data_IF_597201292608
#
_entry.id   IF_597201292608
#
_cell.length_a   1.000
_cell.length_b   1.000
_cell.length_c   1.000
_cell.angle_alpha   90.00
_cell.angle_beta   90.00
_cell.angle_gamma   90.00
#
_symmetry.space_group_name_H-M   'P 1'
#
loop_
_entity.id
_entity.type
_entity.pdbx_description
1 polymer ?
#
# COMPACT_ATOMS: atom_id res chain seq x y z
N UNK A 1 -13.00 -1.65 24.48
CA UNK A 1 -14.17 -1.54 24.62
C UNK A 1 -14.24 -3.10 23.73
N UNK A 2 -15.51 -3.80 23.74
CA UNK A 2 -15.86 -4.78 22.82
C UNK A 2 -16.59 -4.42 22.06
N UNK A 3 -16.80 -4.55 20.62
CA UNK A 3 -16.76 -3.76 19.13
C UNK A 3 -17.89 -5.90 18.65
N UNK A 4 -18.66 -5.24 18.16
CA UNK A 4 -19.85 -5.98 17.57
C UNK A 4 -20.02 -5.70 16.00
N UNK A 5 -19.38 -6.92 15.27
CA UNK A 5 -20.42 -6.37 14.30
C UNK A 5 -21.53 -6.85 13.52
N UNK A 6 -22.60 -5.65 13.45
CA UNK A 6 -24.26 -6.18 12.69
C UNK A 6 -24.10 -6.19 11.57
N UNK A 7 -24.45 -7.04 10.53
CA UNK A 7 -24.17 -7.08 9.15
C UNK A 7 -25.97 -7.76 8.65
N UNK A 8 -25.87 -7.39 6.93
CA UNK A 8 -27.68 -7.63 6.33
C UNK A 8 -27.05 -7.60 5.30
N UNK A 9 -27.64 -8.73 4.87
CA UNK A 9 -27.95 -8.85 3.06
C UNK A 9 -29.17 -7.98 2.54
N UNK A 10 -28.94 -7.40 1.25
CA UNK A 10 -30.26 -6.52 0.85
C UNK A 10 -29.32 -5.97 -1.00
N UNK A 11 -30.60 -4.92 -0.93
CA UNK A 11 -30.01 -4.86 -2.34
C UNK A 11 -29.02 -3.88 -2.79
N UNK A 12 -28.52 -3.23 -3.41
CA UNK A 12 -27.43 -2.23 -3.55
C UNK A 12 -27.65 -0.80 -2.92
N UNK A 13 -28.69 -0.62 -3.57
CA UNK A 13 -29.86 0.72 -3.06
C UNK A 13 -30.20 0.51 -1.96
N UNK A 14 -30.60 -0.48 -1.36
CA UNK A 14 -30.93 -0.80 0.26
C UNK A 14 -29.83 -0.37 1.02
N UNK A 15 -28.72 -1.53 0.46
CA UNK A 15 -27.44 -1.34 1.45
C UNK A 15 -26.87 0.02 1.53
N UNK A 16 -26.94 1.25 0.78
CA UNK A 16 -26.09 2.46 0.24
C UNK A 16 -27.39 3.30 1.60
N UNK A 17 -28.62 3.10 1.03
CA UNK A 17 -29.53 3.93 1.75
C UNK A 17 -29.22 3.45 3.11
N UNK A 18 -29.11 2.42 3.88
CA UNK A 18 -28.91 2.42 5.05
C UNK A 18 -28.10 2.77 5.74
N UNK A 19 -26.62 2.72 5.03
CA UNK A 19 -25.21 2.90 5.51
C UNK A 19 -25.53 4.64 6.01
N UNK A 20 -26.50 5.06 4.83
CA UNK A 20 -25.83 6.76 4.66
C UNK A 20 -26.82 7.21 5.93
N UNK A 21 -28.13 6.48 6.67
CA UNK A 21 -29.43 6.65 7.32
C UNK A 21 -27.91 6.45 9.12
N UNK A 22 -27.61 5.14 8.84
CA UNK A 22 -26.55 5.06 10.22
C UNK A 22 -25.68 6.14 10.48
N UNK A 23 -25.01 6.54 9.42
CA UNK A 23 -23.82 7.37 9.63
C UNK A 23 -24.04 8.89 9.76
N UNK A 24 -26.13 9.03 9.50
CA UNK A 24 -26.15 10.38 10.81
C UNK A 24 -26.78 10.37 11.94
N UNK A 25 -26.50 8.84 12.52
CA UNK A 25 -26.99 7.87 13.88
C UNK A 25 -25.33 8.47 14.52
N UNK A 26 -24.76 9.32 15.17
CA UNK A 26 -23.10 8.73 16.47
C UNK A 26 -24.06 8.21 17.45
N UNK A 27 -25.30 7.43 18.07
CA UNK A 27 -25.70 6.57 18.82
C UNK A 27 -25.70 4.98 18.05
N UNK A 28 -25.89 4.45 17.21
CA UNK A 28 -25.60 3.56 16.94
C UNK A 28 -24.90 3.18 16.12
N UNK A 29 -24.20 3.33 15.91
CA UNK A 29 -22.65 2.94 15.26
C UNK A 29 -21.41 3.25 15.04
N UNK A 30 -20.50 2.84 15.39
CA UNK A 30 -19.43 3.72 15.16
C UNK A 30 -18.76 4.04 13.91
N UNK A 31 -18.74 3.11 12.98
CA UNK A 31 -18.54 2.66 10.91
C UNK A 31 -19.39 2.19 10.67
N UNK A 32 -20.48 2.48 9.32
CA UNK A 32 -20.99 1.62 8.29
C UNK A 32 -20.89 1.66 7.17
N UNK A 33 -20.56 0.46 6.28
CA UNK A 33 -20.06 -0.04 4.89
C UNK A 33 -21.31 -0.38 4.07
N UNK A 34 -21.31 -0.79 2.74
CA UNK A 34 -22.09 -1.61 2.05
C UNK A 34 -20.72 -1.71 0.96
N UNK A 35 -20.59 -3.53 0.85
CA UNK A 35 -19.91 -4.07 -0.51
C UNK A 35 -21.04 -4.95 -1.09
N UNK A 36 -20.60 -5.04 -2.54
CA UNK A 36 -20.73 -6.37 -2.94
C UNK A 36 -19.98 -7.94 -3.02
N UNK A 37 -21.03 -9.14 -2.79
CA UNK A 37 -20.05 -10.36 -2.56
C UNK A 37 -19.91 -10.99 -3.94
N UNK A 38 -18.52 -10.38 -4.36
CA UNK A 38 -18.11 -10.96 -6.34
C UNK A 38 -18.51 -12.45 -6.65
N UNK A 39 -18.74 -13.11 -5.66
CA UNK A 39 -18.91 -14.10 -6.35
C UNK A 39 -20.56 -14.84 -6.30
N UNK A 40 -21.02 -13.95 -5.73
CA UNK A 40 -22.71 -13.96 -5.46
C UNK A 40 -23.52 -12.93 -6.31
N UNK A 41 -22.81 -11.98 -6.68
CA UNK A 41 -23.15 -10.71 -6.49
C UNK A 41 -24.71 -9.66 -5.63
N UNK A 42 -24.51 -10.36 -4.24
CA UNK A 42 -25.34 -10.34 -3.36
C UNK A 42 -24.60 -8.36 -2.62
N UNK A 43 -25.38 -7.45 -2.34
CA UNK A 43 -24.90 -6.66 -1.54
C UNK A 43 -25.19 -7.08 0.31
N UNK A 44 -23.82 -6.57 0.46
CA UNK A 44 -24.40 -7.00 2.73
C UNK A 44 -23.49 -5.05 2.92
N UNK A 45 -24.50 -5.41 3.68
CA UNK A 45 -24.72 -3.72 4.60
C UNK A 45 -23.94 -4.44 6.30
N UNK A 46 -22.78 -3.78 6.37
CA UNK A 46 -22.62 -3.79 7.70
C UNK A 46 -22.07 -2.54 8.91
N UNK A 47 -22.02 -2.72 10.13
CA UNK A 47 -21.81 -1.72 10.90
C UNK A 47 -21.36 -2.42 12.23
N UNK A 48 -19.83 -1.44 12.61
CA UNK A 48 -19.38 -1.32 13.77
C UNK A 48 -20.04 -0.86 15.25
N UNK A 49 -20.41 -1.61 15.68
CA UNK A 49 -21.17 -1.27 17.00
C UNK A 49 -20.44 -1.54 18.28
N UNK A 50 -20.56 -0.65 19.47
CA UNK A 50 -20.45 -1.45 20.38
C UNK A 50 -21.24 -2.47 21.19
N UNK A 51 -21.20 -3.06 21.83
CA UNK A 51 -21.73 -4.36 22.61
C UNK A 51 -22.03 -4.22 23.74
N UNK A 52 -23.39 -4.74 23.91
CA UNK A 52 -24.22 -5.27 22.42
C UNK A 52 -24.84 -4.31 21.59
N UNK A 53 -24.69 -4.24 20.13
CA UNK A 53 -25.49 -3.48 19.47
C UNK A 53 -27.00 -3.17 20.09
N UNK A 54 -27.76 -2.12 19.32
CA UNK A 54 -28.86 -1.80 19.72
C UNK A 54 -29.58 -1.74 18.51
N UNK A 55 -30.20 -3.63 18.21
CA UNK A 55 -31.27 -4.02 17.22
C UNK A 55 -32.30 -3.35 17.04
N UNK A 56 -32.85 -2.96 18.06
CA UNK A 56 -34.47 -2.41 18.04
C UNK A 56 -34.43 -0.87 17.55
N UNK A 57 -33.04 -0.59 17.24
CA UNK A 57 -32.91 1.02 17.25
C UNK A 57 -32.96 1.07 15.45
N UNK A 58 -31.55 -0.49 15.02
CA UNK A 58 -31.42 -0.22 13.90
C UNK A 58 -32.37 -0.78 12.83
N UNK A 59 -33.34 -1.79 13.39
CA UNK A 59 -34.54 -2.46 13.25
C UNK A 59 -35.21 -0.67 12.67
N UNK A 60 -36.21 0.10 13.83
CA UNK A 60 -36.78 1.13 13.51
C UNK A 60 -36.10 1.47 12.32
N UNK A 61 -34.94 2.20 12.50
CA UNK A 61 -34.28 3.10 10.86
C UNK A 61 -34.58 2.15 10.20
N UNK A 62 -34.53 1.09 9.78
CA UNK A 62 -34.64 0.13 8.44
C UNK A 62 -36.04 0.12 8.00
N UNK A 63 -37.11 0.08 9.19
CA UNK A 63 -38.52 0.56 8.83
C UNK A 63 -38.93 1.79 8.31
N UNK A 64 -37.93 2.84 8.87
CA UNK A 64 -38.13 4.09 8.21
C UNK A 64 -37.41 4.82 7.11
N UNK A 65 -36.55 3.59 6.64
CA UNK A 65 -35.68 4.15 5.14
C UNK A 65 -35.85 2.74 4.30
N UNK A 66 -36.12 2.22 4.57
CA UNK A 66 -36.40 0.97 3.57
C UNK A 66 -37.66 0.45 3.54
N UNK A 67 -38.97 0.66 5.11
CA UNK A 67 -40.20 0.41 4.18
C UNK A 67 -40.53 -1.32 5.40
N UNK A 68 -39.38 -1.57 5.48
CA UNK A 68 -39.54 -3.01 6.06
C UNK A 68 -38.78 -3.83 7.37
N UNK A 69 -38.89 -4.37 7.82
CA UNK A 69 -37.63 -5.11 8.96
C UNK A 69 -36.64 -6.01 8.04
N UNK A 70 -35.14 -5.59 8.71
CA UNK A 70 -34.37 -6.08 8.48
C UNK A 70 -33.46 -7.53 9.12
N UNK A 71 -33.38 -8.44 8.83
CA UNK A 71 -32.25 -9.33 9.82
C UNK A 71 -31.00 -9.10 9.82
N UNK A 72 -30.95 -8.65 11.03
CA UNK A 72 -29.41 -8.59 11.33
C UNK A 72 -28.73 -9.71 11.88
N UNK A 73 -27.46 -10.38 10.93
CA UNK A 73 -26.49 -11.38 12.12
C UNK A 73 -25.80 -10.12 12.92
N UNK A 74 -25.30 -10.55 14.04
CA UNK A 74 -24.23 -10.12 15.11
C UNK A 74 -23.42 -10.89 15.05
N UNK A 75 -22.35 -10.32 15.02
CA UNK A 75 -21.02 -11.42 15.26
C UNK A 75 -19.91 -10.62 16.10
N UNK A 76 -19.42 -11.14 17.27
CA UNK A 76 -18.21 -9.97 17.97
C UNK A 76 -17.22 -9.87 16.91
N UNK A 77 -16.52 -8.53 16.93
CA UNK A 77 -15.42 -8.67 16.89
C UNK A 77 -14.28 -8.63 17.35
N UNK A 78 -13.61 -9.35 17.21
CA UNK A 78 -12.11 -9.89 18.03
C UNK A 78 -10.93 -8.84 17.40
N UNK A 79 -11.37 -7.73 18.26
CA UNK A 79 -10.24 -6.89 18.45
C UNK A 79 -8.52 -7.03 18.41
N UNK A 80 -8.43 -8.00 18.60
CA UNK A 80 -6.89 -9.04 18.27
C UNK A 80 -6.71 -9.43 17.28
N UNK A 81 -8.09 -10.04 16.38
CA UNK A 81 -7.80 -10.22 15.29
C UNK A 81 -7.43 -9.15 14.04
N UNK A 82 -6.15 -9.38 13.58
CA UNK A 82 -5.35 -8.74 12.63
C UNK A 82 -6.17 -8.91 11.47
N UNK A 83 -7.13 -8.00 11.20
CA UNK A 83 -8.00 -8.12 9.88
C UNK A 83 -7.50 -7.94 8.39
N UNK A 84 -6.50 -7.59 8.58
CA UNK A 84 -5.33 -6.78 7.64
C UNK A 84 -4.75 -8.26 7.00
N UNK A 85 -4.21 -8.99 8.50
CA UNK A 85 -3.22 -10.28 8.38
C UNK A 85 -4.44 -11.10 7.25
N UNK A 86 -5.63 -11.05 8.16
CA UNK A 86 -6.81 -12.22 7.42
C UNK A 86 -7.52 -12.09 6.36
N UNK A 87 -7.29 -10.60 5.74
CA UNK A 87 -7.41 -10.32 4.33
C UNK A 87 -6.38 -10.36 3.29
N UNK A 88 -5.08 -11.07 3.80
CA UNK A 88 -4.30 -11.09 3.23
C UNK A 88 -3.88 -12.63 3.25
N UNK A 89 -4.43 -13.50 4.07
CA UNK A 89 -4.38 -14.74 3.73
C UNK A 89 -5.44 -15.37 2.57
N UNK A 90 -4.50 -16.18 1.78
CA UNK A 90 -4.92 -16.26 0.77
C UNK A 90 -4.52 -15.57 -0.71
N UNK A 91 -3.92 -14.34 -0.25
CA UNK A 91 -3.68 -13.61 -2.25
C UNK A 91 -2.27 -14.70 -2.65
N UNK A 92 -2.36 -15.07 -3.41
CA UNK A 92 -1.58 -15.69 -4.64
C UNK A 92 -0.36 -15.06 -4.57
N UNK A 93 1.05 -15.62 -4.93
CA UNK A 93 2.58 -15.27 -4.59
C UNK A 93 2.48 -14.19 -5.76
N UNK A 94 3.18 -13.28 -5.79
CA UNK A 94 3.27 -12.28 -7.25
C UNK A 94 4.65 -12.45 -7.63
N UNK A 95 5.29 -12.73 -8.88
CA UNK A 95 6.18 -12.76 -9.88
C UNK A 95 6.20 -11.37 -10.59
N UNK A 96 7.18 -10.79 -10.03
CA UNK A 96 7.40 -9.61 -10.85
C UNK A 96 9.38 -9.04 -10.66
N UNK A 97 9.43 -8.23 -11.74
CA UNK A 97 11.33 -8.44 -12.56
C UNK A 97 11.43 -9.45 -11.54
N UNK A 98 11.63 -11.13 -11.71
CA UNK A 98 12.98 -11.71 -11.18
C UNK A 98 12.43 -12.09 -9.56
N UNK A 99 11.44 -11.38 -8.85
CA UNK A 99 11.03 -11.89 -7.09
C UNK A 99 9.71 -12.38 -7.24
N UNK A 100 10.08 -13.26 -6.66
CA UNK A 100 9.02 -14.10 -6.02
C UNK A 100 8.63 -13.54 -4.73
N UNK A 101 7.26 -12.54 -4.93
CA UNK A 101 6.72 -12.20 -3.11
C UNK A 101 5.76 -12.93 -2.76
N UNK A 102 6.43 -13.31 -1.58
CA UNK A 102 4.67 -14.41 -0.51
C UNK A 102 4.78 -13.61 0.40
N UNK A 103 3.61 -13.61 1.19
CA UNK A 103 3.27 -13.63 2.47
C UNK A 103 3.67 -14.97 3.49
N UNK A 104 3.32 -15.14 4.87
CA UNK A 104 4.38 -15.63 6.00
C UNK A 104 2.99 -17.15 5.66
N UNK A 105 1.80 -16.92 5.07
CA UNK A 105 0.88 -18.14 4.67
C UNK A 105 1.25 -19.28 3.74
N UNK A 106 1.96 -18.18 2.69
CA UNK A 106 2.49 -19.61 1.33
C UNK A 106 3.46 -20.26 1.98
N UNK A 107 2.84 -21.77 1.64
CA UNK A 107 3.91 -22.91 2.02
C UNK A 107 4.79 -23.82 1.08
N UNK A 108 4.33 -23.51 -0.41
CA UNK A 108 4.69 -24.15 -1.70
C UNK A 108 6.36 -23.14 -1.82
N UNK A 109 6.07 -24.39 -2.94
CA UNK A 109 8.03 -24.25 -3.26
C UNK A 109 8.29 -22.93 -3.58
N UNK A 110 9.44 -22.48 -3.88
CA UNK A 110 10.02 -21.16 -3.90
C UNK A 110 10.03 -21.66 -5.95
N UNK A 111 9.45 -20.88 -6.88
CA UNK A 111 10.22 -21.20 -7.98
C UNK A 111 11.74 -20.79 -8.26
N UNK A 112 12.33 -21.82 -9.23
CA UNK A 112 13.44 -22.27 -9.28
C UNK A 112 14.01 -20.84 -10.46
N UNK A 113 15.22 -19.98 -10.10
CA UNK A 113 15.82 -18.85 -10.69
C UNK A 113 15.04 -17.18 -10.14
N UNK A 114 13.65 -17.61 -9.16
CA UNK A 114 13.39 -16.29 -8.44
C UNK A 114 13.83 -15.96 -7.76
N UNK A 115 14.12 -14.92 -6.89
CA UNK A 115 14.94 -14.20 -5.67
C UNK A 115 13.27 -14.19 -4.59
N UNK A 116 13.69 -15.08 -3.71
CA UNK A 116 12.23 -14.83 -2.36
C UNK A 116 12.32 -14.05 -1.61
N UNK A 117 11.34 -12.96 -1.79
CA UNK A 117 10.80 -11.94 -0.56
C UNK A 117 9.23 -12.77 0.27
N UNK A 118 9.90 -12.96 1.55
CA UNK A 118 8.71 -13.07 2.23
C UNK A 118 8.53 -11.72 2.84
N UNK A 119 6.96 -10.94 2.82
CA UNK A 119 6.36 -9.74 2.93
C UNK A 119 5.12 -9.95 3.32
N UNK A 120 5.51 -9.78 4.93
CA UNK A 120 4.33 -9.69 5.64
C UNK A 120 3.49 -8.16 6.17
N UNK A 121 2.06 -8.01 5.61
CA UNK A 121 1.71 -6.87 5.25
C UNK A 121 1.30 -6.22 6.86
N UNK A 122 1.30 -7.11 7.94
CA UNK A 122 0.76 -6.59 9.27
C UNK A 122 -0.46 -5.30 9.14
N UNK A 123 0.04 -4.44 9.21
CA UNK A 123 -0.98 -3.02 8.99
C UNK A 123 -0.67 -2.07 7.98
N UNK A 124 0.37 -2.32 8.02
CA UNK A 124 1.53 -1.47 6.42
C UNK A 124 1.22 -1.46 5.46
N UNK A 125 1.31 -0.89 4.05
CA UNK A 125 0.61 -1.27 2.68
C UNK A 125 1.74 -1.61 2.03
N UNK A 126 1.43 -2.16 1.30
CA UNK A 126 2.56 -2.71 0.02
C UNK A 126 2.83 -3.85 0.18
N UNK A 127 1.83 -5.01 -0.14
CA UNK A 127 2.26 -6.47 -0.30
C UNK A 127 2.62 -6.72 -1.11
N UNK A 128 2.89 -6.34 -2.21
CA UNK A 128 3.31 -6.76 -3.44
C UNK A 128 2.43 -6.92 -4.74
N UNK A 129 1.04 -7.06 -4.04
CA UNK A 129 -0.34 -7.74 -4.76
C UNK A 129 -0.68 -6.54 -5.87
N UNK A 130 -0.57 -5.42 -5.69
CA UNK A 130 -0.73 -4.43 -6.40
C UNK A 130 -0.26 -4.21 -7.40
N UNK A 131 -0.65 -3.63 -9.08
CA UNK A 131 0.05 -3.57 -9.74
C UNK A 131 1.16 -2.06 -9.88
N UNK A 132 0.87 -1.43 -8.88
CA UNK A 132 2.10 -0.26 -8.86
C UNK A 132 3.37 -1.30 -8.14
N UNK A 133 3.63 -1.82 -7.36
CA UNK A 133 4.10 -2.53 -6.62
C UNK A 133 5.22 -3.51 -7.51
N UNK A 134 3.92 -4.05 -8.49
CA UNK A 134 4.51 -5.33 -9.77
C UNK A 134 5.38 -4.50 -10.62
N UNK A 135 4.66 -2.68 -10.76
CA UNK A 135 5.74 -1.71 -11.79
C UNK A 135 7.17 -1.77 -11.57
N UNK A 136 6.81 -1.30 -10.07
CA UNK A 136 8.65 -0.63 -9.09
C UNK A 136 9.36 -1.98 -9.42
N UNK A 137 8.79 -3.59 -8.86
CA UNK A 137 9.84 -4.24 -9.43
C UNK A 137 10.32 -4.77 -10.23
N UNK A 138 9.41 -4.55 -11.68
CA UNK A 138 10.04 -4.82 -13.00
C UNK A 138 11.33 -3.32 -13.28
N UNK A 139 10.44 -2.37 -13.09
CA UNK A 139 11.23 -1.50 -13.20
C UNK A 139 12.81 -1.36 -12.94
N UNK A 140 13.11 -1.95 -11.44
CA UNK A 140 14.46 -1.35 -10.32
C UNK A 140 14.97 -3.03 -10.98
N UNK A 141 14.40 -4.19 -11.24
CA UNK A 141 15.11 -5.23 -12.34
C UNK A 141 15.78 -4.44 -13.80
N UNK A 142 14.80 -4.00 -14.32
CA UNK A 142 15.59 -3.24 -15.76
C UNK A 142 16.62 -2.39 -15.39
N UNK A 143 16.52 -1.54 -14.44
CA UNK A 143 17.71 -0.76 -13.75
C UNK A 143 18.80 -1.60 -13.55
N UNK A 144 19.12 -2.19 -12.88
CA UNK A 144 19.75 -2.78 -12.03
C UNK A 144 20.08 -4.00 -13.19
N UNK A 145 19.89 -4.40 -14.37
CA UNK A 145 20.90 -5.08 -15.34
C UNK A 145 21.64 -4.22 -16.02
N UNK A 146 21.45 -2.64 -15.91
CA UNK A 146 21.97 -1.74 -16.77
C UNK A 146 23.23 -1.22 -15.71
N UNK A 147 22.94 -0.69 -14.17
CA UNK A 147 23.90 0.05 -13.70
C UNK A 147 23.85 -1.04 -12.28
N UNK A 148 24.37 -0.42 -11.05
CA UNK A 148 24.76 -0.92 -9.92
C UNK A 148 24.70 0.42 -9.03
N UNK A 149 23.77 1.09 -8.85
CA UNK A 149 23.64 2.32 -7.69
C UNK A 149 24.01 2.12 -6.45
N UNK A 150 24.29 3.10 -5.40
CA UNK A 150 25.08 2.79 -4.62
C UNK A 150 24.41 3.77 -3.16
N UNK A 151 23.99 4.85 -3.35
CA UNK A 151 23.13 5.42 -2.72
C UNK A 151 21.79 5.44 -3.17
N UNK A 152 20.99 5.21 -2.06
CA UNK A 152 19.71 4.81 -2.68
C UNK A 152 18.50 4.77 -1.24
N UNK A 153 17.43 5.14 -1.88
CA UNK A 153 16.56 6.18 -0.79
C UNK A 153 15.41 5.19 -1.59
N UNK A 154 14.36 4.89 -0.82
CA UNK A 154 13.10 4.65 -0.67
C UNK A 154 12.31 5.35 -0.17
N UNK A 155 11.03 6.11 -0.64
CA UNK A 155 10.45 7.53 0.09
C UNK A 155 9.06 6.57 0.26
N UNK A 156 8.23 6.38 1.53
CA UNK A 156 7.17 5.64 1.63
C UNK A 156 6.90 4.55 1.60
N UNK A 157 7.73 4.23 2.15
CA UNK A 157 8.62 2.39 2.38
C UNK A 157 7.23 1.44 2.21
N UNK A 158 6.35 1.87 3.22
CA UNK A 158 5.44 1.11 3.35
C UNK A 158 6.07 -0.54 4.47
N UNK A 159 5.69 -1.46 3.91
CA UNK A 159 6.23 -2.96 3.92
C UNK A 159 7.91 -2.97 3.53
N UNK A 160 8.85 -2.32 3.16
CA UNK A 160 9.74 -2.24 2.87
C UNK A 160 10.05 -3.13 1.57
N UNK A 161 9.08 -3.54 0.64
CA UNK A 161 9.38 -4.41 -0.31
C UNK A 161 10.05 -3.86 -1.36
N UNK A 162 10.34 -2.84 -2.02
CA UNK A 162 11.25 -2.55 -2.68
C UNK A 162 12.36 -2.27 -1.86
N UNK A 163 12.93 -1.65 -0.96
CA UNK A 163 14.20 -1.47 -0.38
C UNK A 163 14.46 -2.83 0.08
N UNK A 164 13.92 -3.80 0.26
CA UNK A 164 14.33 -5.64 0.56
C UNK A 164 14.61 -6.12 -1.03
N UNK A 165 13.81 -5.50 -2.15
CA UNK A 165 14.28 -6.17 -3.62
C UNK A 165 15.66 -5.91 -3.98
N UNK A 166 15.82 -4.30 -3.54
CA UNK A 166 17.35 -3.78 -3.96
C UNK A 166 18.38 -4.24 -2.89
N UNK A 167 18.03 -4.10 -2.01
CA UNK A 167 18.93 -4.96 -0.79
C UNK A 167 19.43 -6.16 -1.07
N UNK A 168 18.26 -7.35 -1.79
CA UNK A 168 18.84 -8.30 -2.22
C UNK A 168 19.62 -8.60 -3.41
N UNK A 169 19.19 -7.63 -4.21
CA UNK A 169 20.28 -7.61 -5.70
C UNK A 169 21.53 -7.11 -5.82
N UNK A 170 21.56 -5.88 -4.51
CA UNK A 170 22.80 -5.56 -4.63
C UNK A 170 23.61 -5.12 -3.49
N UNK A 171 23.09 -5.42 -1.90
CA UNK A 171 23.54 -5.96 -0.46
C UNK A 171 24.31 -4.34 -0.14
N UNK A 172 23.73 -3.70 -1.12
CA UNK A 172 24.29 -2.50 -0.13
C UNK A 172 23.31 -1.25 0.76
N UNK A 173 24.01 -0.59 1.48
CA UNK A 173 23.32 0.11 2.07
C UNK A 173 21.97 1.25 1.71
N UNK A 174 20.86 1.00 2.25
CA UNK A 174 19.48 1.38 1.79
C UNK A 174 19.16 2.25 2.83
N UNK A 175 18.59 3.29 2.29
CA UNK A 175 17.83 4.14 3.11
C UNK A 175 15.97 4.32 3.33
N UNK A 176 15.44 3.52 3.98
CA UNK A 176 13.90 2.97 3.73
C UNK A 176 13.57 4.44 4.43
N UNK A 177 12.48 5.05 4.41
CA UNK A 177 11.61 6.21 5.05
C UNK A 177 10.20 5.94 4.60
N UNK A 178 9.63 6.43 5.83
CA UNK A 178 8.09 6.37 5.86
C UNK A 178 7.54 7.38 6.72
N UNK A 179 6.04 8.02 6.48
CA UNK A 179 5.79 9.39 7.70
C UNK A 179 4.87 8.35 9.02
N UNK A 180 4.63 6.92 8.73
CA UNK A 180 3.93 6.18 9.26
C UNK A 180 5.33 5.48 10.47
N UNK A 181 5.26 5.34 11.53
CA UNK A 181 5.96 4.62 12.45
C UNK A 181 5.82 2.94 12.37
N UNK A 182 4.38 2.90 12.38
CA UNK A 182 4.06 1.10 12.14
C UNK A 182 4.54 0.53 10.61
N UNK A 183 4.69 1.38 9.53
CA UNK A 183 5.59 1.43 8.33
C UNK A 183 7.22 1.09 8.69
N UNK A 184 7.59 1.88 9.39
CA UNK A 184 9.11 1.93 9.59
C UNK A 184 9.26 0.24 10.83
N UNK A 185 8.93 0.05 11.68
CA UNK A 185 8.64 -1.00 12.28
C UNK A 185 8.39 -2.51 11.17
N UNK A 186 7.02 -2.27 9.93
CA UNK A 186 7.28 -3.71 9.61
C UNK A 186 8.20 -3.41 8.41
N UNK A 187 8.62 -2.29 7.98
CA UNK A 187 10.47 -2.72 7.23
C UNK A 187 11.32 -3.18 7.51
N UNK A 188 11.48 -2.92 8.91
CA UNK A 188 12.35 -3.41 9.89
C UNK A 188 11.79 -4.81 9.85
N UNK A 189 10.96 -5.44 10.13
CA UNK A 189 10.67 -6.75 10.56
C UNK A 189 10.84 -7.66 9.35
N UNK A 190 10.48 -7.24 8.41
CA UNK A 190 10.35 -7.76 6.95
C UNK A 190 11.70 -7.76 6.40
N UNK A 191 12.53 -6.70 6.26
CA UNK A 191 14.12 -6.64 6.74
C UNK A 191 14.92 -8.36 7.36
N UNK A 192 14.10 -8.36 8.37
CA UNK A 192 14.72 -9.22 9.27
C UNK A 192 14.94 -11.08 8.78
N UNK A 193 13.34 -10.96 8.53
CA UNK A 193 12.58 -12.23 7.64
C UNK A 193 13.85 -12.59 6.47
N UNK A 194 13.44 -11.33 6.13
CA UNK A 194 14.71 -11.31 3.91
C UNK A 194 16.05 -11.62 4.55
N UNK A 195 17.05 -11.60 5.71
CA UNK A 195 18.15 -12.09 5.80
C UNK A 195 19.03 -10.63 5.40
N UNK A 196 18.30 -9.07 5.21
CA UNK A 196 18.64 -8.28 4.74
C UNK A 196 18.79 -6.92 5.89
N UNK A 197 18.44 -7.03 6.79
CA UNK A 197 18.34 -6.41 8.05
C UNK A 197 19.38 -5.28 7.98
N UNK A 198 20.94 -5.71 8.08
CA UNK A 198 22.00 -5.24 7.90
C UNK A 198 22.26 -4.16 7.02
N UNK A 199 21.35 -3.89 5.68
CA UNK A 199 21.32 -3.44 4.48
C UNK A 199 20.53 -2.24 4.57
N UNK A 200 19.14 -2.42 5.30
CA UNK A 200 18.26 -1.24 5.37
C UNK A 200 18.23 -0.36 6.65
N UNK A 201 18.74 0.67 6.24
CA UNK A 201 17.88 1.46 7.70
C UNK A 201 16.72 2.34 7.42
N UNK A 202 16.02 1.76 8.09
CA UNK A 202 14.38 2.45 8.23
C UNK A 202 14.42 3.48 9.04
N UNK A 203 13.71 4.31 9.20
CA UNK A 203 13.59 5.69 9.74
C UNK A 203 11.50 6.65 9.64
N UNK A 204 11.46 7.06 10.41
CA UNK A 204 10.24 7.86 10.16
C UNK A 204 10.99 9.40 10.06
N UNK A 205 10.04 9.69 8.44
CA UNK A 205 10.41 10.68 7.79
C UNK A 205 8.92 11.64 7.19
N UNK A 206 8.67 12.59 7.40
CA UNK A 206 7.39 13.50 6.45
C UNK A 206 8.33 13.85 5.21
N UNK A 207 8.05 13.17 4.13
CA UNK A 207 8.41 13.65 2.65
C UNK A 207 9.32 13.54 2.79
N UNK A 208 10.97 14.58 2.63
CA UNK A 208 11.91 14.66 2.59
C UNK A 208 12.69 15.40 3.94
N UNK A 209 12.23 15.30 4.87
CA UNK A 209 12.40 16.66 6.18
C UNK A 209 12.97 15.96 7.25
N UNK A 210 14.02 15.13 6.33
CA UNK A 210 14.83 14.86 7.58
C UNK A 210 16.19 14.78 7.70
N UNK A 211 17.24 14.71 8.45
CA UNK A 211 18.70 14.82 8.51
C UNK A 211 19.54 13.70 7.92
N UNK A 212 19.25 12.75 8.08
CA UNK A 212 19.90 11.58 7.35
C UNK A 212 19.38 11.48 5.86
N UNK A 213 17.98 12.05 4.92
CA UNK A 213 17.93 12.07 3.94
C UNK A 213 18.90 13.03 3.23
N UNK A 214 18.98 14.00 3.40
CA UNK A 214 20.43 15.34 3.23
C UNK A 214 21.37 14.78 3.37
N UNK A 215 21.57 14.37 4.35
CA UNK A 215 23.47 13.87 5.20
C UNK A 215 23.32 13.10 4.04
N UNK A 216 22.95 12.19 3.00
CA UNK A 216 22.95 10.62 2.30
C UNK A 216 22.84 11.26 0.76
N UNK A 217 22.52 12.06 0.68
CA UNK A 217 22.56 12.79 -0.78
C UNK A 217 23.87 13.03 -1.34
N UNK A 218 23.97 12.90 -2.56
CA UNK A 218 23.07 12.91 -3.48
C UNK A 218 22.72 11.25 -3.76
N UNK A 219 21.79 10.23 -4.13
CA UNK A 219 21.13 9.30 -4.64
C UNK A 219 21.05 8.76 -5.87
N UNK A 220 21.89 7.55 -6.02
CA UNK A 220 21.98 7.03 -7.34
C UNK A 220 20.44 6.55 -8.04
N UNK A 221 19.80 6.29 -6.69
CA UNK A 221 18.63 5.51 -6.94
C UNK A 221 17.61 5.78 -5.76
N UNK A 222 16.49 6.66 -6.14
CA UNK A 222 15.83 7.28 -5.65
C UNK A 222 13.92 6.30 -5.90
N UNK A 223 13.45 5.83 -5.30
CA UNK A 223 12.11 4.95 -5.34
C UNK A 223 11.14 5.46 -4.53
N UNK A 224 9.74 5.66 -5.31
CA UNK A 224 9.00 5.96 -4.15
C UNK A 224 7.49 5.61 -4.56
N UNK A 225 6.79 4.91 -4.04
CA UNK A 225 5.17 4.04 -4.60
C UNK A 225 4.35 5.04 -3.45
N UNK A 226 3.89 5.91 -3.81
CA UNK A 226 3.06 6.37 -3.25
C UNK A 226 2.26 7.71 -4.03
N UNK A 227 1.21 8.42 -3.22
CA UNK A 227 0.10 9.09 -4.46
C UNK A 227 0.61 9.81 -4.93
N UNK A 228 0.04 10.23 -6.19
CA UNK A 228 0.39 11.16 -7.16
C UNK A 228 0.71 12.76 -6.74
N UNK A 229 -0.18 13.22 -5.75
CA UNK A 229 -0.49 14.17 -5.47
C UNK A 229 0.94 14.90 -4.68
N UNK A 230 1.23 13.79 -3.73
CA UNK A 230 2.46 13.78 -2.67
C UNK A 230 3.44 14.06 -3.36
N UNK A 231 4.03 12.55 -4.55
CA UNK A 231 4.96 12.87 -5.73
C UNK A 231 5.17 14.41 -6.47
N UNK A 232 4.25 14.64 -6.72
CA UNK A 232 3.89 16.08 -7.12
C UNK A 232 5.04 17.01 -7.01
N UNK A 233 4.34 17.19 -5.38
CA UNK A 233 4.83 18.11 -4.19
C UNK A 233 6.51 17.86 -3.85
N UNK A 234 6.47 16.58 -3.56
CA UNK A 234 8.28 16.34 -3.63
C UNK A 234 9.13 16.26 -4.79
N UNK A 235 8.49 16.80 -5.95
CA UNK A 235 9.34 16.95 -6.92
C UNK A 235 10.74 17.19 -7.05
N UNK A 236 10.28 18.71 -6.47
CA UNK A 236 11.30 20.20 -6.17
C UNK A 236 12.58 19.61 -5.82
N UNK A 237 12.45 18.59 -4.33
CA UNK A 237 13.28 18.72 -3.60
C UNK A 237 14.02 17.11 -3.94
N UNK A 238 12.86 16.70 -4.33
CA UNK A 238 13.60 15.09 -5.33
C UNK A 238 14.70 15.42 -6.32
N UNK A 239 14.26 16.69 -6.82
CA UNK A 239 15.45 16.95 -8.14
C UNK A 239 16.89 17.40 -7.44
N UNK A 240 16.62 17.91 -5.53
CA UNK A 240 17.36 18.64 -5.33
C UNK A 240 18.76 17.39 -4.48
N UNK A 241 18.18 16.15 -4.61
CA UNK A 241 18.72 15.00 -3.67
C UNK A 241 19.30 14.05 -4.92
N UNK A 242 18.59 13.70 -5.74
CA UNK A 242 19.25 13.31 -6.71
C UNK A 242 20.28 13.25 -7.58
N UNK A 243 21.33 12.37 -7.50
CA UNK A 243 22.34 12.69 -8.37
C UNK A 243 22.29 12.92 -9.70
N UNK A 244 23.03 13.79 -10.82
CA UNK A 244 23.12 13.58 -12.02
C UNK A 244 23.28 12.54 -12.76
N UNK A 245 22.23 11.84 -13.79
CA UNK A 245 22.24 10.83 -14.16
C UNK A 245 21.66 9.42 -13.21
N UNK A 246 21.33 10.20 -11.91
CA UNK A 246 20.55 9.08 -11.13
C UNK A 246 19.24 8.76 -11.61
N UNK A 247 18.32 7.71 -10.96
CA UNK A 247 17.03 7.17 -11.73
C UNK A 247 15.92 7.34 -10.29
N UNK A 248 14.66 8.20 -10.94
CA UNK A 248 14.00 7.78 -9.82
C UNK A 248 13.00 6.95 -10.62
N UNK A 249 12.01 5.88 -9.64
CA UNK A 249 11.41 5.07 -10.29
C UNK A 249 10.45 5.70 -9.36
N UNK A 250 8.95 5.85 -9.84
CA UNK A 250 7.87 6.50 -9.39
C UNK A 250 6.37 5.72 -9.52
N UNK A 251 5.71 5.40 -8.37
CA UNK A 251 4.29 4.33 -8.96
C UNK A 251 3.57 5.24 -8.03
N UNK A 252 1.85 4.63 -7.75
CA UNK A 252 0.89 4.84 -6.73
C UNK A 252 0.65 6.34 -8.00
N UNK A 253 0.25 6.04 -8.94
CA UNK A 253 0.11 7.05 -10.25
C UNK A 253 -1.29 6.51 -11.16
N UNK A 254 -2.15 6.79 -11.12
CA UNK A 254 -3.25 6.24 -11.97
C UNK A 254 -2.84 6.81 -13.65
N UNK A 255 -2.90 6.03 -14.38
CA UNK A 255 -2.95 6.84 -15.92
C UNK A 255 -2.97 7.87 -16.31
N UNK A 256 -4.42 8.58 -16.00
CA UNK A 256 -5.12 9.92 -16.26
C UNK A 256 -3.81 11.06 -15.35
N UNK A 257 -3.45 10.62 -14.57
CA UNK A 257 -2.49 11.77 -12.99
C UNK A 257 -0.79 11.87 -13.64
N UNK A 258 -0.33 10.51 -14.87
CA UNK A 258 1.00 10.40 -15.17
C UNK A 258 1.27 11.93 -15.86
N UNK A 259 1.12 12.58 -16.84
CA UNK A 259 1.85 13.92 -17.11
C UNK A 259 1.80 14.77 -16.57
N UNK A 260 1.15 15.13 -15.18
CA UNK A 260 1.39 16.22 -14.57
C UNK A 260 2.24 15.61 -13.37
N UNK A 261 2.71 14.34 -13.21
CA UNK A 261 3.83 13.85 -12.02
C UNK A 261 4.67 14.02 -13.55
N UNK A 262 4.65 13.73 -14.44
CA UNK A 262 5.96 13.92 -15.45
C UNK A 262 6.56 15.34 -15.57
N UNK A 263 5.56 16.11 -15.69
CA UNK A 263 5.15 17.97 -16.21
C UNK A 263 6.24 18.24 -15.06
N UNK A 264 5.40 17.96 -13.07
CA UNK A 264 6.78 18.12 -12.02
C UNK A 264 8.01 18.09 -11.88
N UNK A 265 8.41 16.62 -12.58
CA UNK A 265 10.11 15.90 -12.23
C UNK A 265 10.39 16.76 -13.27
N UNK A 266 9.98 16.83 -14.63
CA UNK A 266 10.78 17.45 -15.71
C UNK A 266 11.10 18.88 -15.37
N UNK A 267 10.56 19.80 -14.50
CA UNK A 267 10.56 20.99 -13.94
C UNK A 267 11.39 20.64 -13.08
N UNK A 268 11.64 19.70 -12.10
CA UNK A 268 12.88 19.35 -11.23
C UNK A 268 14.09 18.99 -12.17
N UNK A 269 14.16 19.24 -12.81
CA UNK A 269 15.32 18.71 -13.81
C UNK A 269 15.69 17.32 -14.23
N UNK A 270 14.52 16.20 -14.15
CA UNK A 270 14.48 14.88 -14.70
C UNK A 270 13.83 14.72 -16.32
N UNK A 271 14.37 13.30 -16.82
CA UNK A 271 13.80 13.86 -18.10
C UNK A 271 13.16 12.36 -18.16
N UNK A 272 11.64 12.10 -18.50
CA UNK A 272 11.40 10.75 -18.81
C UNK A 272 12.20 9.85 -19.37
N UNK A 273 12.46 8.62 -19.06
CA UNK A 273 13.19 6.99 -19.90
C UNK A 273 12.15 5.91 -20.11
N UNK A 274 11.22 5.72 -19.30
CA UNK A 274 10.61 4.53 -19.38
C UNK A 274 9.50 4.87 -18.96
N UNK A 275 8.18 4.35 -19.26
CA UNK A 275 6.72 4.22 -18.74
C UNK A 275 5.50 3.17 -18.59
N UNK A 276 5.83 2.27 -17.87
CA UNK A 276 5.38 1.23 -17.65
C UNK A 276 3.75 1.48 -17.15
N UNK A 277 2.65 0.87 -18.16
CA UNK A 277 1.20 0.78 -17.64
C UNK A 277 0.92 -0.63 -17.16
N UNK A 278 0.18 -0.88 -16.02
CA UNK A 278 -0.65 -1.83 -15.47
C UNK A 278 -2.22 -1.74 -15.58
N UNK A 279 -3.17 -2.12 -16.00
CA UNK A 279 -4.33 -2.01 -15.67
C UNK A 279 -4.47 -0.25 -15.80
N UNK A 280 -4.75 0.51 -14.58
CA UNK A 280 -5.03 1.74 -14.55
C UNK A 280 -4.14 2.42 -13.72
N UNK A 281 -2.70 1.78 -13.40
CA UNK A 281 -1.65 2.20 -12.80
C UNK A 281 -0.62 2.38 -14.08
N UNK A 282 -0.02 3.38 -13.28
CA UNK A 282 1.72 3.93 -13.99
C UNK A 282 2.48 3.83 -13.10
N UNK A 283 3.84 3.32 -13.90
CA UNK A 283 4.98 3.28 -13.12
C UNK A 283 6.27 4.26 -14.00
N UNK A 284 6.58 5.00 -13.58
CA UNK A 284 7.40 5.64 -14.13
C UNK A 284 9.05 5.76 -13.83
N UNK A 285 9.75 5.79 -14.59
CA UNK A 285 11.23 5.60 -14.85
C UNK A 285 11.78 7.01 -15.34
N UNK A 286 11.80 7.82 -13.93
CA UNK A 286 12.90 8.96 -14.77
C UNK A 286 14.72 9.30 -14.49
N UNK A 287 15.44 10.07 -15.69
CA UNK A 287 16.84 10.09 -15.11
C UNK A 287 17.01 11.66 -14.35
N UNK A 288 17.66 12.30 -13.81
CA UNK A 288 17.83 13.10 -13.47
C UNK A 288 19.13 14.02 -14.82
N UNK A 289 18.84 14.99 -14.69
CA UNK A 289 20.10 15.20 -15.95
C UNK A 289 20.86 16.24 -15.32
#
# INVERSE_FOLDING_TARGET
MAVDQLSATLTKEQAYALVDAVMERDDLALTASAHEIEETGEWVFEASCDTPPNIDAFNELAIQVLGGIVEFAVEPIDLEINWVARSLEGLAPVIAGGFYVYGSHETGPIPEGLTPMKIDAAQAFGTGHHETTTGCLEAIEMLLHRTTPKAIVDIGTGTGVLAIAVAKRLGGKILATDIDPIAVTTTIENAAENGVADNIDAIEATGLEHGEIAARAPYDLIVANILAGPLTELAPGMGGIAQSGGTAILSGILNTQADGVIAAYELAGFKLVDHLKRKEWTTLVLEKR
#
